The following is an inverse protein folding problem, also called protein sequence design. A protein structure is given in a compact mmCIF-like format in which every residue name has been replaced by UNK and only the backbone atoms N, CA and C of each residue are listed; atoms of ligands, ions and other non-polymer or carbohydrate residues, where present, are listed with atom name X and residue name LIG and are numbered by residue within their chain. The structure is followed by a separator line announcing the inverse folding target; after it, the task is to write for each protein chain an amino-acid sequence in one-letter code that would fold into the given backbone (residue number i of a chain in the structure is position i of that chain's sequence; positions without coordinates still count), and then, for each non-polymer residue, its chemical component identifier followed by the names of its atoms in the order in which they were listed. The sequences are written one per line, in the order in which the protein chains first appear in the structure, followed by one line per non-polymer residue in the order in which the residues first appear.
data_IF_390200767427
#
_entry.id   IF_390200767427
#
_cell.length_a   1.000
_cell.length_b   1.000
_cell.length_c   1.000
_cell.angle_alpha   90.00
_cell.angle_beta   90.00
_cell.angle_gamma   90.00
#
_symmetry.space_group_name_H-M   'P 1'
#
loop_
_entity.id
_entity.type
_entity.pdbx_description
1 polymer ?
#
# COMPACT_ATOMS: atom_id res chain seq x y z
N UNK A 1 -11.31 11.11 4.31
CA UNK A 1 -9.50 10.84 4.79
C UNK A 1 -9.07 9.87 3.34
N UNK A 2 -8.03 10.19 2.45
CA UNK A 2 -7.52 9.08 1.70
C UNK A 2 -6.36 8.07 2.02
N UNK A 3 -6.38 6.83 1.71
CA UNK A 3 -6.01 5.64 2.26
C UNK A 3 -5.38 5.10 0.62
N UNK A 4 -4.02 4.98 1.08
CA UNK A 4 -3.55 4.00 -0.03
C UNK A 4 -3.36 2.95 0.75
N UNK A 5 -3.82 1.23 0.10
CA UNK A 5 -3.30 0.21 0.07
C UNK A 5 -2.71 -0.63 -0.65
N UNK A 6 -1.74 -1.24 -0.49
CA UNK A 6 -0.84 -2.09 -1.24
C UNK A 6 -1.17 -3.42 -0.30
N UNK A 7 -1.61 -4.43 -1.66
CA UNK A 7 -1.98 -5.71 -0.85
C UNK A 7 -0.36 -6.82 -1.69
N UNK A 8 -0.43 -7.04 -0.78
CA UNK A 8 0.68 -8.41 -0.79
C UNK A 8 0.85 -9.51 -1.52
N UNK A 9 1.35 -10.31 -1.99
CA UNK A 9 1.30 -11.84 -2.19
C UNK A 9 1.56 -12.78 -0.63
N UNK A 10 0.68 -13.47 -0.94
CA UNK A 10 0.00 -14.12 0.05
C UNK A 10 2.48 -15.13 0.49
N UNK A 11 2.77 -14.89 -0.14
CA UNK A 11 4.84 -15.13 0.27
C UNK A 11 5.17 -14.38 1.44
N UNK A 12 5.02 -12.91 1.22
CA UNK A 12 4.98 -12.08 1.40
C UNK A 12 4.19 -11.69 3.19
N UNK A 13 4.89 -12.12 4.92
CA UNK A 13 4.24 -12.37 5.49
C UNK A 13 3.78 -11.35 6.44
N UNK A 14 3.12 -10.54 6.46
CA UNK A 14 2.43 -9.25 6.88
C UNK A 14 2.17 -9.34 8.59
N UNK A 15 2.40 -8.78 9.59
CA UNK A 15 1.45 -9.49 11.17
C UNK A 15 -0.02 -8.54 10.57
N UNK A 16 -0.74 -8.58 9.56
CA UNK A 16 -2.24 -8.56 9.50
C UNK A 16 -2.54 -9.90 8.36
N UNK A 17 -3.72 -9.99 8.89
CA UNK A 17 -4.92 -11.26 7.93
C UNK A 17 -5.05 -10.63 6.86
N UNK A 18 -4.99 -9.53 6.56
CA UNK A 18 -5.75 -9.36 4.85
C UNK A 18 -4.35 -9.24 4.35
N UNK A 19 -2.99 -9.39 4.51
CA UNK A 19 -1.47 -9.41 4.13
C UNK A 19 -1.63 -7.64 3.40
N UNK A 20 -2.17 -6.68 4.08
CA UNK A 20 -2.26 -5.28 3.36
C UNK A 20 -1.48 -4.18 4.19
N UNK A 21 -0.45 -3.74 3.43
CA UNK A 21 -0.42 -2.39 4.01
C UNK A 21 -1.42 -0.81 3.63
N UNK A 22 -1.57 -0.29 4.67
CA UNK A 22 -2.55 0.84 4.78
C UNK A 22 -2.33 1.92 5.49
N UNK A 23 -2.21 3.09 4.28
CA UNK A 23 -1.95 4.33 5.36
C UNK A 23 -2.52 5.41 4.91
N UNK A 24 -2.64 6.67 5.71
CA UNK A 24 -3.82 7.16 5.48
C UNK A 24 -3.18 8.65 5.29
N UNK A 25 -3.90 9.41 4.53
CA UNK A 25 -3.59 10.74 3.40
C UNK A 25 -4.39 11.80 3.86
N UNK A 26 -3.76 12.87 3.62
CA UNK A 26 -4.74 13.77 3.63
C UNK A 26 -5.23 14.47 2.67
N UNK A 27 -4.64 13.96 1.23
CA UNK A 27 -4.97 13.91 0.24
C UNK A 27 -5.00 12.75 -0.76
N UNK A 28 -5.69 12.36 -2.13
CA UNK A 28 -5.57 11.65 -2.78
C UNK A 28 -4.43 11.74 -2.98
N UNK A 29 -3.86 13.07 -3.92
CA UNK A 29 -2.63 12.93 -4.42
C UNK A 29 -1.01 12.37 -3.95
N UNK A 30 -1.16 12.60 -2.31
CA UNK A 30 -0.60 11.50 -1.13
C UNK A 30 -0.58 10.35 -0.95
N UNK A 31 -1.83 9.61 -1.11
CA UNK A 31 -2.10 8.69 -1.62
C UNK A 31 -1.53 7.60 -2.74
N UNK A 32 -1.12 8.32 -3.67
CA UNK A 32 -1.25 7.72 -5.00
C UNK A 32 0.43 7.85 -5.10
N UNK A 33 1.32 8.98 -4.61
CA UNK A 33 2.65 9.37 -4.53
C UNK A 33 3.16 7.80 -3.73
N UNK A 34 2.82 7.66 -2.36
CA UNK A 34 2.76 6.42 -1.85
C UNK A 34 3.06 5.18 -2.73
N UNK A 35 1.90 4.65 -3.51
CA UNK A 35 1.58 3.66 -4.32
C UNK A 35 2.31 3.63 -5.28
N UNK A 36 3.12 4.65 -6.31
CA UNK A 36 3.72 4.81 -7.48
C UNK A 36 5.09 4.80 -6.81
N UNK A 37 5.40 5.26 -5.92
CA UNK A 37 7.02 5.14 -5.33
C UNK A 37 7.12 3.66 -4.43
N UNK A 38 5.87 2.69 -4.37
CA UNK A 38 6.05 1.33 -3.50
C UNK A 38 6.28 0.58 -5.10
N UNK A 39 5.20 0.65 -5.89
CA UNK A 39 5.45 -0.17 -7.51
C UNK A 39 6.50 0.48 -8.19
N UNK A 40 7.36 1.80 -7.92
CA UNK A 40 8.48 1.83 -9.01
C UNK A 40 9.82 1.07 -7.90
N UNK A 41 9.77 1.25 -6.86
CA UNK A 41 11.07 0.76 -6.00
C UNK A 41 11.31 -0.58 -4.91
N UNK A 42 9.58 -1.40 -5.61
CA UNK A 42 9.44 -2.53 -5.02
C UNK A 42 9.63 -3.03 -3.83
N UNK A 43 9.46 -2.36 -2.84
CA UNK A 43 10.53 -2.58 -1.42
C UNK A 43 9.67 -3.80 -0.73
N UNK A 44 9.70 -4.94 -0.82
CA UNK A 44 9.50 -5.66 0.32
C UNK A 44 11.06 -5.62 1.08
N UNK A 45 11.28 -5.83 2.67
CA UNK A 45 12.00 -5.14 3.20
C UNK A 45 13.73 -5.69 2.94
N UNK A 46 13.46 -6.75 2.07
CA UNK A 46 15.14 -6.84 1.78
C UNK A 46 15.47 -6.62 0.06
N UNK A 47 14.69 -5.92 -0.60
CA UNK A 47 15.01 -5.65 -1.81
C UNK A 47 14.35 -6.37 -2.76
N UNK A 48 13.42 -7.37 -2.66
CA UNK A 48 12.69 -8.60 -3.58
C UNK A 48 11.42 -7.38 -3.62
N UNK A 49 10.92 -7.93 -5.19
CA UNK A 49 10.68 -6.61 -6.20
C UNK A 49 9.06 -8.47 -6.08
N UNK A 50 8.39 -7.95 -5.24
CA UNK A 50 7.05 -8.35 -5.20
C UNK A 50 5.86 -8.40 -6.12
N UNK A 51 5.05 -9.50 -6.77
CA UNK A 51 4.13 -8.99 -7.93
C UNK A 51 2.64 -8.41 -6.86
N UNK A 52 3.05 -6.62 -6.74
CA UNK A 52 1.85 -5.75 -5.55
C UNK A 52 0.81 -5.49 -6.48
N UNK A 53 -0.42 -5.38 -5.56
CA UNK A 53 -1.69 -4.99 -6.09
C UNK A 53 -1.98 -3.57 -5.00
N UNK A 54 -2.12 -2.53 -6.41
CA UNK A 54 -2.01 -1.02 -5.13
C UNK A 54 -3.39 -0.41 -5.34
N UNK A 55 -3.91 0.03 -4.24
CA UNK A 55 -5.28 0.64 -4.60
C UNK A 55 -5.38 2.14 -3.86
N UNK A 56 -6.37 3.20 -4.03
CA UNK A 56 -6.38 4.50 -3.34
C UNK A 56 -7.49 4.54 -3.46
N UNK A 57 -8.00 4.54 -1.54
CA UNK A 57 -9.76 4.73 -1.27
C UNK A 57 -9.81 6.08 -0.90
N UNK A 58 -11.00 6.47 -1.41
CA UNK A 58 -11.32 7.79 0.05
C UNK A 58 -12.72 6.81 1.25
N UNK A 59 -11.87 7.13 2.28
CA UNK A 59 -12.80 6.39 3.65
C UNK A 59 -13.26 7.77 4.28
N UNK A 60 -14.45 7.98 4.47
CA UNK A 60 -15.06 8.90 5.19
C UNK A 60 -14.50 8.54 7.06
N UNK A 61 -14.45 9.40 7.30
CA UNK A 61 -14.27 9.65 9.16
C UNK A 61 -15.32 10.28 9.77
N UNK A 62 -16.21 8.91 10.24
CA UNK A 62 -17.55 9.15 10.96
C UNK A 62 -16.71 9.04 12.28
#
# INVERSE_FOLDING_TARGET
MWTSIVKWPKEVSLPNAENESRDTHQSERHAWAVVEAIQEHGLGGEGEIFPLSVDVKFIPQT
#
